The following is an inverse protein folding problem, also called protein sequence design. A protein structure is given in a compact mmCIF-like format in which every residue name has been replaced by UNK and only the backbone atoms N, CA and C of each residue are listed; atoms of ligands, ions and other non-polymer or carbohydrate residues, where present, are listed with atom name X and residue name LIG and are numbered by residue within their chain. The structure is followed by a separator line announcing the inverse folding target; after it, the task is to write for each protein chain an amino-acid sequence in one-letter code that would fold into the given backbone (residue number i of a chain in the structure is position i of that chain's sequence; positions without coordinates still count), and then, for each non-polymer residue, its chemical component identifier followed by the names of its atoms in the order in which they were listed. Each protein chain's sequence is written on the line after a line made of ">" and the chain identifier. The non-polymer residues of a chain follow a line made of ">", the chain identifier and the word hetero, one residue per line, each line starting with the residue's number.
data_IF_888141023512
#
_entry.id   IF_888141023512
#
_cell.length_a   1.000
_cell.length_b   1.000
_cell.length_c   1.000
_cell.angle_alpha   90.00
_cell.angle_beta   90.00
_cell.angle_gamma   90.00
#
_symmetry.space_group_name_H-M   'P 1'
#
loop_
_entity.id
_entity.type
_entity.pdbx_description
1 polymer ?
#
# COMPACT_ATOMS: atom_id res chain seq x y z
N UNK A 1 -16.13 -10.12 5.91
CA UNK A 1 -16.45 -11.12 5.32
C UNK A 1 -17.41 -10.43 4.19
N UNK A 2 -17.16 -11.46 3.08
CA UNK A 2 -17.62 -11.03 1.97
C UNK A 2 -18.43 -12.16 1.27
N UNK A 3 -19.69 -11.82 0.10
CA UNK A 3 -19.99 -12.72 -0.30
C UNK A 3 -20.16 -13.19 -1.28
N UNK A 4 -19.73 -14.74 -1.71
CA UNK A 4 -19.12 -15.30 -2.97
C UNK A 4 -20.09 -15.84 -3.78
N UNK A 5 -20.53 -15.79 -4.91
CA UNK A 5 -21.26 -16.73 -5.85
C UNK A 5 -21.02 -16.75 -6.92
N UNK A 6 -21.26 -18.14 -8.00
CA UNK A 6 -21.28 -18.41 -8.93
C UNK A 6 -22.24 -18.12 -9.73
N UNK A 7 -22.24 -16.49 -10.22
CA UNK A 7 -23.31 -15.58 -10.86
C UNK A 7 -24.26 -16.56 -11.63
N UNK A 8 -23.80 -17.87 -12.53
CA UNK A 8 -24.86 -18.73 -13.36
C UNK A 8 -26.00 -19.28 -12.46
N UNK A 9 -25.41 -19.95 -11.74
CA UNK A 9 -26.45 -20.83 -10.62
C UNK A 9 -27.22 -19.78 -9.80
N UNK A 10 -26.44 -18.22 -9.22
CA UNK A 10 -27.17 -17.49 -8.61
C UNK A 10 -28.46 -16.82 -9.71
N UNK A 11 -27.93 -16.41 -10.77
CA UNK A 11 -29.12 -15.99 -11.29
C UNK A 11 -30.44 -17.06 -11.77
N UNK A 12 -30.01 -18.33 -12.05
CA UNK A 12 -30.86 -19.19 -11.99
C UNK A 12 -31.82 -19.60 -11.29
N UNK A 13 -31.42 -19.65 -10.12
CA UNK A 13 -32.20 -19.57 -8.67
C UNK A 13 -33.19 -18.42 -8.47
N UNK A 14 -32.20 -17.03 -8.79
CA UNK A 14 -32.95 -15.87 -8.37
C UNK A 14 -34.51 -16.01 -9.59
N UNK A 15 -34.21 -16.26 -10.87
CA UNK A 15 -35.23 -16.61 -11.61
C UNK A 15 -36.25 -17.35 -11.37
N UNK A 16 -36.05 -18.12 -10.58
CA UNK A 16 -37.02 -19.84 -10.16
C UNK A 16 -37.41 -19.02 -9.01
N UNK A 17 -37.28 -18.70 -8.00
CA UNK A 17 -37.76 -17.74 -6.94
C UNK A 17 -38.95 -16.37 -7.47
N UNK A 18 -38.49 -15.87 -8.25
CA UNK A 18 -39.52 -15.09 -8.67
C UNK A 18 -40.64 -15.47 -9.58
N UNK A 19 -40.85 -16.71 -10.15
CA UNK A 19 -41.55 -17.52 -11.22
C UNK A 19 -42.83 -17.93 -9.84
N UNK A 20 -41.62 -18.48 -8.52
CA UNK A 20 -42.68 -18.68 -7.81
C UNK A 20 -43.65 -17.87 -7.07
N UNK A 21 -43.03 -16.69 -7.11
CA UNK A 21 -43.60 -15.70 -6.29
C UNK A 21 -43.20 -15.75 -4.88
N UNK A 22 -42.57 -16.52 -4.61
CA UNK A 22 -41.65 -16.55 -2.90
C UNK A 22 -40.26 -16.25 -2.33
N UNK A 23 -40.20 -15.65 -1.58
CA UNK A 23 -39.11 -15.39 -1.15
C UNK A 23 -38.18 -14.61 -2.18
N UNK A 24 -38.98 -13.13 -2.76
CA UNK A 24 -38.85 -12.37 -3.62
C UNK A 24 -37.30 -11.48 -2.42
N UNK A 25 -37.14 -11.34 -1.45
CA UNK A 25 -36.01 -10.95 -0.86
C UNK A 25 -34.92 -11.47 -1.40
N UNK A 26 -35.01 -13.02 -0.92
CA UNK A 26 -33.59 -13.80 -1.31
C UNK A 26 -33.53 -13.85 -2.75
N UNK A 27 -34.65 -14.17 -3.77
CA UNK A 27 -34.35 -13.50 -5.24
C UNK A 27 -33.10 -12.33 -5.43
N UNK A 28 -33.92 -11.14 -4.70
CA UNK A 28 -32.91 -10.20 -5.18
C UNK A 28 -31.56 -9.81 -4.56
N UNK A 29 -31.74 -10.95 -3.67
CA UNK A 29 -29.77 -10.94 -3.04
C UNK A 29 -29.32 -11.60 -4.79
N UNK A 30 -29.54 -12.93 -4.61
CA UNK A 30 -28.87 -13.88 -5.57
C UNK A 30 -28.49 -12.66 -6.86
N UNK A 31 -29.47 -12.16 -7.61
CA UNK A 31 -29.31 -11.21 -8.77
C UNK A 31 -28.63 -9.75 -8.56
N UNK A 32 -28.65 -9.70 -7.40
CA UNK A 32 -27.42 -8.38 -7.59
C UNK A 32 -26.01 -9.60 -7.02
N UNK A 33 -25.69 -10.23 -6.52
CA UNK A 33 -24.75 -10.74 -6.33
C UNK A 33 -24.23 -11.38 -7.74
N UNK A 34 -24.99 -11.82 -8.53
CA UNK A 34 -24.45 -12.52 -9.97
C UNK A 34 -24.43 -11.42 -10.67
N UNK A 35 -24.26 -9.86 -10.21
CA UNK A 35 -24.23 -9.20 -11.38
C UNK A 35 -23.04 -8.33 -10.92
N UNK A 36 -22.86 -7.84 -9.82
CA UNK A 36 -21.45 -7.31 -9.01
C UNK A 36 -20.40 -8.15 -9.65
N UNK A 37 -19.29 -7.32 -9.09
CA UNK A 37 -17.85 -7.82 -9.40
C UNK A 37 -17.59 -8.56 -7.44
N UNK A 38 -17.60 -9.71 -7.85
CA UNK A 38 -17.31 -10.65 -6.98
C UNK A 38 -15.77 -10.82 -6.23
N UNK A 39 -15.74 -10.92 -5.01
CA UNK A 39 -16.58 -11.17 -3.62
C UNK A 39 -17.18 -9.83 -3.61
N UNK A 40 -18.21 -10.35 -3.24
CA UNK A 40 -18.94 -8.87 -2.66
C UNK A 40 -19.20 -8.35 -1.14
N UNK A 41 -18.92 -7.23 -0.51
CA UNK A 41 -19.16 -6.92 1.17
C UNK A 41 -19.93 -7.34 1.72
N UNK A 42 -20.81 -8.01 3.05
CA UNK A 42 -21.33 -8.33 3.39
C UNK A 42 -22.62 -7.16 3.61
N UNK A 43 -21.94 -6.05 4.09
CA UNK A 43 -22.86 -4.53 3.73
C UNK A 43 -23.45 -4.21 2.96
N UNK A 44 -22.51 -4.07 1.40
CA UNK A 44 -23.39 -3.57 0.41
C UNK A 44 -23.64 -4.35 -0.22
N UNK A 45 -23.50 -6.06 -0.07
CA UNK A 45 -24.74 -6.84 -0.53
C UNK A 45 -25.94 -6.70 0.34
N UNK A 46 -26.03 -6.59 1.23
CA UNK A 46 -27.23 -6.03 2.03
C UNK A 46 -27.89 -4.56 1.57
N UNK A 47 -27.19 -3.41 1.75
CA UNK A 47 -27.96 -2.19 1.15
C UNK A 47 -28.54 -2.60 -0.64
N UNK A 48 -27.42 -3.20 -1.14
CA UNK A 48 -28.23 -3.17 -3.11
C UNK A 48 -29.09 -4.24 -3.02
N UNK A 49 -29.36 -5.04 -2.04
CA UNK A 49 -30.14 -5.83 -2.78
C UNK A 49 -31.80 -5.90 -1.36
N UNK A 50 -31.11 -4.78 -0.85
CA UNK A 50 -32.35 -4.03 0.39
C UNK A 50 -32.68 -5.47 1.52
N UNK A 51 -32.29 -6.28 2.10
CA UNK A 51 -32.20 -7.42 2.44
C UNK A 51 -31.52 -7.46 4.38
N UNK A 52 -32.68 -8.28 5.21
CA UNK A 52 -32.16 -8.31 6.51
C UNK A 52 -30.84 -9.56 6.13
N UNK A 53 -30.36 -9.37 7.62
CA UNK A 53 -29.32 -10.36 8.01
C UNK A 53 -29.23 -12.02 8.02
N UNK A 54 -30.90 -12.10 7.96
CA UNK A 54 -31.93 -13.49 7.81
C UNK A 54 -31.80 -13.98 6.42
N UNK A 55 -32.13 -13.16 5.88
CA UNK A 55 -32.18 -13.22 4.37
C UNK A 55 -31.14 -14.04 3.93
N UNK A 56 -29.75 -13.15 4.11
CA UNK A 56 -28.27 -13.86 4.13
C UNK A 56 -28.05 -15.23 4.65
N UNK A 57 -28.27 -15.06 5.80
CA UNK A 57 -28.53 -16.94 6.47
C UNK A 57 -29.26 -17.93 5.81
N UNK A 58 -29.96 -16.95 5.15
CA UNK A 58 -31.35 -18.32 4.16
C UNK A 58 -30.39 -18.88 3.29
N UNK A 59 -29.90 -17.86 2.69
CA UNK A 59 -29.14 -18.21 1.14
C UNK A 59 -28.10 -19.08 1.24
N UNK A 60 -27.16 -18.57 2.52
CA UNK A 60 -25.90 -19.76 2.93
C UNK A 60 -26.64 -20.44 2.83
N UNK A 61 -27.40 -20.91 4.21
CA UNK A 61 -27.66 -22.03 4.42
C UNK A 61 -28.42 -23.54 3.99
N UNK A 62 -28.34 -22.88 2.36
CA UNK A 62 -29.00 -23.50 1.02
C UNK A 62 -27.78 -23.50 0.01
N UNK A 63 -26.62 -23.31 0.70
CA UNK A 63 -25.71 -23.60 -0.26
C UNK A 63 -25.42 -22.57 -1.10
N UNK A 64 -26.08 -21.76 -1.34
CA UNK A 64 -26.14 -20.88 -2.86
C UNK A 64 -25.41 -19.57 -2.93
N UNK A 65 -24.98 -19.05 -1.56
CA UNK A 65 -24.30 -18.35 -0.90
C UNK A 65 -22.97 -18.53 -0.57
N UNK A 66 -21.49 -18.20 -0.80
CA UNK A 66 -20.55 -18.42 0.73
C UNK A 66 -20.01 -17.53 1.03
N UNK A 67 -19.93 -17.53 2.60
CA UNK A 67 -19.47 -16.77 3.02
C UNK A 67 -17.98 -16.91 3.39
N UNK A 68 -17.04 -15.80 2.69
CA UNK A 68 -15.63 -15.86 2.56
C UNK A 68 -15.27 -14.57 3.29
N UNK A 69 -14.21 -14.76 3.81
CA UNK A 69 -13.14 -14.11 5.05
C UNK A 69 -12.56 -13.48 3.92
N UNK A 70 -12.71 -12.55 3.57
CA UNK A 70 -11.32 -11.84 2.47
C UNK A 70 -10.62 -10.16 3.22
N UNK A 71 -9.79 -10.49 3.81
CA UNK A 71 -8.64 -9.43 4.01
C UNK A 71 -8.66 -8.27 2.60
N UNK A 72 -9.46 -6.87 3.04
CA UNK A 72 -9.15 -5.78 2.47
C UNK A 72 -8.24 -5.40 2.78
N UNK A 73 -7.22 -5.21 1.94
CA UNK A 73 -6.02 -4.25 2.41
C UNK A 73 -6.21 -2.63 2.23
N UNK A 74 -6.04 -2.03 2.75
CA UNK A 74 -6.53 -0.81 2.90
C UNK A 74 -5.23 -0.04 2.34
N UNK A 75 -5.08 0.65 1.19
CA UNK A 75 -3.77 1.02 0.76
C UNK A 75 -4.25 2.52 0.94
N UNK A 76 -2.68 3.13 1.94
CA UNK A 76 -2.68 4.51 2.19
C UNK A 76 -2.28 5.65 0.99
N UNK A 77 -2.06 5.19 -0.12
CA UNK A 77 -1.34 5.39 -1.32
C UNK A 77 -2.22 5.16 -2.88
N UNK A 78 -3.16 6.50 -2.96
CA UNK A 78 -3.63 5.75 -4.17
C UNK A 78 -2.73 5.67 -5.40
N UNK A 79 -2.05 5.24 -6.11
CA UNK A 79 -1.27 4.94 -7.26
C UNK A 79 -1.89 5.24 -9.14
N UNK A 80 -2.96 5.88 -8.41
CA UNK A 80 -4.26 6.36 -9.50
C UNK A 80 -3.27 7.16 -10.21
N UNK A 81 -2.98 7.66 -11.50
CA UNK A 81 -2.58 9.30 -11.86
C UNK A 81 -0.88 9.46 -11.93
N UNK A 82 -0.83 8.90 -10.94
CA UNK A 82 0.63 9.19 -10.71
C UNK A 82 1.99 8.69 -12.07
N UNK A 83 2.08 9.81 -12.12
CA UNK A 83 3.53 9.50 -13.56
C UNK A 83 4.68 9.08 -12.94
N UNK A 84 5.30 7.75 -13.83
CA UNK A 84 6.78 7.67 -13.31
C UNK A 84 7.39 8.94 -13.25
N UNK A 85 9.14 9.29 -12.59
CA UNK A 85 10.01 9.74 -12.65
C UNK A 85 11.36 8.99 -12.97
N UNK A 86 12.05 9.49 -13.75
CA UNK A 86 13.33 9.26 -14.16
C UNK A 86 14.51 10.22 -13.37
N UNK A 87 15.68 9.49 -12.81
CA UNK A 87 16.54 9.83 -11.93
C UNK A 87 16.71 11.74 -12.71
N UNK A 88 16.91 12.78 -12.11
CA UNK A 88 17.64 13.58 -12.97
C UNK A 88 19.10 14.24 -12.79
N UNK A 89 19.55 15.17 -13.55
CA UNK A 89 21.39 15.21 -13.87
C UNK A 89 21.38 15.61 -12.62
N UNK A 90 22.38 15.25 -11.59
CA UNK A 90 23.02 15.80 -10.54
C UNK A 90 24.16 16.68 -10.97
N UNK A 91 23.67 17.83 -10.26
CA UNK A 91 24.79 19.09 -10.37
C UNK A 91 26.54 18.56 -9.89
N UNK A 92 27.58 18.88 -10.18
CA UNK A 92 29.04 18.59 -9.57
C UNK A 92 28.71 18.39 -8.19
N UNK A 93 28.31 19.30 -7.62
CA UNK A 93 28.43 19.11 -6.15
C UNK A 93 27.38 17.67 -5.30
N UNK A 94 26.20 17.62 -6.08
CA UNK A 94 25.32 16.91 -5.89
C UNK A 94 26.14 15.04 -5.80
N UNK A 95 26.70 15.19 -7.11
CA UNK A 95 27.28 14.28 -8.06
C UNK A 95 27.94 13.59 -6.82
N UNK A 96 28.86 14.86 -6.59
CA UNK A 96 30.52 14.57 -5.43
C UNK A 96 29.98 13.70 -4.35
N UNK A 97 28.43 14.40 -3.39
CA UNK A 97 27.60 14.03 -2.28
C UNK A 97 27.52 12.52 -2.59
N UNK A 98 26.55 12.53 -3.70
CA UNK A 98 25.84 10.97 -3.98
C UNK A 98 27.25 10.19 -4.10
N UNK A 99 28.00 9.99 -4.81
CA UNK A 99 29.11 9.26 -4.94
C UNK A 99 29.87 9.28 -3.84
N UNK A 100 29.90 9.49 -2.56
CA UNK A 100 30.45 9.51 -1.77
C UNK A 100 29.42 8.50 -0.56
N UNK A 101 28.40 8.56 -0.94
CA UNK A 101 27.22 7.71 -0.13
C UNK A 101 26.99 6.50 -0.96
N UNK A 102 27.17 6.69 -2.07
CA UNK A 102 27.12 5.39 -2.82
C UNK A 102 28.60 4.44 -2.46
N UNK A 103 29.67 4.92 -2.58
CA UNK A 103 30.93 3.79 -2.17
C UNK A 103 30.60 3.07 -0.92
N UNK A 104 30.30 4.55 0.38
CA UNK A 104 30.09 3.49 1.48
C UNK A 104 29.12 2.92 1.61
N UNK A 105 28.26 2.51 0.99
CA UNK A 105 27.19 1.16 0.77
C UNK A 105 27.53 0.30 0.19
N UNK A 106 28.03 0.84 -1.11
CA UNK A 106 28.77 -0.36 -1.49
C UNK A 106 30.41 -1.17 -0.75
N UNK A 107 30.87 -0.68 0.07
CA UNK A 107 31.92 -0.82 0.62
C UNK A 107 31.29 -1.76 2.28
N UNK A 108 29.60 -0.98 2.92
CA UNK A 108 29.29 -2.04 3.76
C UNK A 108 28.39 -3.19 3.19
N UNK A 109 28.14 -3.34 2.18
CA UNK A 109 27.26 -4.60 1.30
C UNK A 109 28.76 -5.36 1.46
N UNK A 110 29.49 -5.44 1.23
CA UNK A 110 30.58 -6.03 0.93
C UNK A 110 31.56 -6.52 1.93
N UNK A 111 30.65 -6.35 3.08
CA UNK A 111 31.39 -6.50 4.59
C UNK A 111 32.76 -5.46 4.77
N UNK A 112 33.26 -4.65 4.26
CA UNK A 112 34.54 -4.20 4.01
C UNK A 112 34.46 -2.94 4.95
N UNK A 113 33.32 -2.12 5.52
CA UNK A 113 33.09 -1.09 6.05
C UNK A 113 32.01 -1.26 6.94
N UNK A 114 32.19 -0.14 8.29
CA UNK A 114 30.95 -0.30 9.29
C UNK A 114 29.92 1.12 8.72
N UNK A 115 28.40 1.02 8.52
CA UNK A 115 27.43 1.70 8.36
C UNK A 115 28.49 3.97 8.77
N UNK A 116 27.98 4.04 8.07
CA UNK A 116 28.45 5.94 7.72
C UNK A 116 27.43 6.80 8.34
N UNK A 117 27.55 8.20 8.87
CA UNK A 117 26.79 8.85 8.97
C UNK A 117 27.51 10.13 8.08
N UNK A 118 26.30 10.48 7.16
CA UNK A 118 26.46 11.74 6.69
C UNK A 118 25.58 12.68 6.92
N UNK A 119 26.19 14.54 6.95
CA UNK A 119 25.58 14.91 6.95
C UNK A 119 25.47 15.89 5.62
N UNK A 120 24.24 15.69 4.80
CA UNK A 120 24.16 16.85 3.56
C UNK A 120 23.44 17.78 3.87
N UNK A 121 24.74 19.02 3.91
CA UNK A 121 24.25 20.56 4.06
C UNK A 121 23.61 21.25 2.59
N UNK A 122 22.44 21.68 2.50
CA UNK A 122 22.55 22.63 1.36
C UNK A 122 20.88 23.21 2.24
N UNK A 123 20.98 24.36 1.35
CA UNK A 123 19.62 25.19 1.34
C UNK A 123 18.31 24.73 0.89
N UNK A 124 17.17 24.83 1.47
CA UNK A 124 15.97 24.54 0.61
C UNK A 124 16.20 25.23 -0.51
N UNK A 125 15.32 24.21 -1.30
CA UNK A 125 15.54 23.90 -3.04
C UNK A 125 17.14 23.49 -4.02
N UNK A 126 17.92 23.36 -3.03
CA UNK A 126 18.90 23.14 -3.58
C UNK A 126 19.38 21.42 -4.01
N UNK A 127 18.13 20.95 -3.81
CA UNK A 127 17.93 19.24 -4.20
C UNK A 127 18.42 18.10 -3.77
N UNK A 128 18.33 18.26 -1.95
CA UNK A 128 19.29 17.89 -1.49
C UNK A 128 18.01 15.78 -1.70
N UNK A 129 16.59 16.31 -1.69
CA UNK A 129 15.71 15.24 -2.05
C UNK A 129 15.95 14.58 -3.45
N UNK A 130 16.53 14.47 -4.19
CA UNK A 130 16.97 13.52 -5.64
C UNK A 130 18.45 13.38 -5.03
N UNK A 131 19.35 13.64 -4.28
CA UNK A 131 20.34 12.91 -3.59
C UNK A 131 19.61 12.09 -2.68
N UNK A 132 18.04 12.01 -1.74
CA UNK A 132 18.33 10.37 -1.27
C UNK A 132 17.60 9.91 -2.55
N UNK A 133 16.71 10.28 -3.36
CA UNK A 133 15.52 9.31 -4.05
C UNK A 133 16.80 8.69 -5.07
N UNK A 134 18.50 9.01 -5.47
CA UNK A 134 19.18 8.01 -6.23
C UNK A 134 19.84 7.41 -5.11
N UNK A 135 20.19 7.76 -3.48
CA UNK A 135 20.85 6.68 -2.55
C UNK A 135 19.64 5.88 -2.32
N UNK A 136 18.44 6.07 -2.18
CA UNK A 136 17.57 4.84 -1.86
C UNK A 136 17.12 4.10 -3.12
N UNK A 137 17.69 4.50 -4.94
CA UNK A 137 17.51 3.69 -5.34
C UNK A 137 18.66 2.85 -5.62
N UNK A 138 20.12 3.46 -5.49
CA UNK A 138 21.27 2.48 -4.94
C UNK A 138 21.13 1.64 -4.06
N UNK A 139 20.25 1.66 -3.04
CA UNK A 139 20.27 1.02 -1.68
C UNK A 139 19.54 -0.58 -2.48
N UNK A 140 18.70 -0.25 -3.11
CA UNK A 140 17.37 -1.01 -3.59
C UNK A 140 18.15 -1.95 -4.15
N UNK A 141 18.77 -1.52 -5.32
CA UNK A 141 19.46 -2.23 -6.63
C UNK A 141 20.66 -3.01 -5.51
N UNK A 142 21.20 -2.74 -4.72
CA UNK A 142 22.39 -3.85 -3.87
C UNK A 142 21.27 -4.69 -3.11
N UNK A 143 19.96 -4.73 -3.24
CA UNK A 143 19.12 -5.78 -2.45
C UNK A 143 19.03 -5.51 -0.98
N UNK A 144 19.06 -3.93 -0.54
CA UNK A 144 18.48 -3.35 0.34
C UNK A 144 17.44 -2.87 0.64
N UNK A 145 16.99 -2.22 1.33
CA UNK A 145 15.83 -1.37 1.71
C UNK A 145 16.00 -0.07 2.51
N UNK A 146 14.90 0.71 2.34
CA UNK A 146 15.46 2.39 2.99
C UNK A 146 13.89 2.91 3.86
N UNK A 147 14.49 3.96 4.83
CA UNK A 147 13.59 4.00 5.72
C UNK A 147 13.90 5.75 5.14
N UNK A 148 12.91 6.76 5.13
CA UNK A 148 12.88 8.16 4.94
C UNK A 148 11.90 8.76 6.42
N UNK A 149 12.80 9.32 7.22
CA UNK A 149 11.52 10.25 8.08
C UNK A 149 12.02 11.31 7.45
N UNK A 150 10.61 11.93 7.95
CA UNK A 150 10.49 13.15 7.21
C UNK A 150 9.54 14.21 8.11
N UNK A 151 9.46 15.83 8.54
CA UNK A 151 8.48 16.15 9.33
C UNK A 151 7.44 15.46 9.26
N UNK A 152 6.29 16.06 10.07
CA UNK A 152 4.96 15.19 9.71
C UNK A 152 4.06 16.57 8.93
N UNK A 153 5.00 17.79 8.93
CA UNK A 153 4.14 18.56 8.07
C UNK A 153 4.49 18.55 6.90
N UNK A 154 5.58 17.96 6.99
CA UNK A 154 6.28 17.69 5.25
C UNK A 154 6.18 16.15 4.17
N UNK A 155 4.98 15.73 5.26
CA UNK A 155 4.27 14.26 4.50
C UNK A 155 3.44 14.67 3.88
N UNK A 156 3.13 15.56 3.19
CA UNK A 156 2.23 16.24 1.77
C UNK A 156 1.77 14.84 0.93
N UNK A 157 0.53 14.85 0.62
CA UNK A 157 0.55 14.08 -1.10
C UNK A 157 1.43 14.13 -1.95
N UNK A 158 1.80 15.60 -1.95
CA UNK A 158 2.85 15.68 -2.88
C UNK A 158 4.73 14.75 -2.70
N UNK A 159 4.70 15.25 -1.52
CA UNK A 159 5.98 14.36 -0.82
C UNK A 159 5.87 13.04 -1.14
N UNK A 160 4.78 12.21 -0.72
CA UNK A 160 4.50 10.49 -0.82
C UNK A 160 4.43 10.40 -2.58
N UNK A 161 3.76 11.38 -3.74
CA UNK A 161 3.58 10.97 -4.60
C UNK A 161 5.21 11.03 -5.60
N UNK A 162 5.78 12.66 -4.87
CA UNK A 162 7.44 12.13 -5.68
C UNK A 162 8.24 10.63 -5.31
N UNK A 163 7.57 10.35 -3.91
CA UNK A 163 8.47 8.92 -3.39
C UNK A 163 7.72 7.61 -4.49
N UNK A 164 6.75 7.82 -4.52
CA UNK A 164 6.12 6.46 -5.55
C UNK A 164 5.81 6.79 -6.41
N UNK A 165 6.53 8.12 -7.31
CA UNK A 165 6.87 8.46 -8.80
C UNK A 165 7.99 7.46 -9.10
N UNK A 166 8.90 7.75 -7.85
CA UNK A 166 10.14 7.17 -8.27
C UNK A 166 10.57 5.41 -8.21
N UNK A 167 9.36 5.08 -6.91
CA UNK A 167 9.37 4.01 -6.75
C UNK A 167 8.12 3.16 -6.90
N UNK A 168 7.80 2.79 -7.70
CA UNK A 168 6.05 2.60 -8.08
C UNK A 168 5.61 1.31 -7.48
N UNK A 169 4.73 1.01 -6.31
CA UNK A 169 4.09 -0.09 -5.90
C UNK A 169 5.34 -0.49 -4.85
N UNK A 170 5.87 0.10 -4.16
CA UNK A 170 7.34 0.05 -3.59
C UNK A 170 7.66 1.00 -2.46
N UNK A 171 6.56 1.75 -2.61
CA UNK A 171 6.42 2.65 -1.11
C UNK A 171 5.44 2.50 0.00
N UNK A 172 5.69 2.39 1.01
CA UNK A 172 4.90 2.47 2.24
C UNK A 172 4.72 3.75 2.95
N UNK A 173 3.59 3.68 3.17
CA UNK A 173 3.51 5.24 4.01
C UNK A 173 2.82 4.88 5.29
N UNK A 174 3.92 5.48 7.03
CA UNK A 174 3.88 5.34 7.73
C UNK A 174 3.37 6.73 8.44
N UNK A 175 2.19 7.03 9.23
CA UNK A 175 2.11 8.01 9.99
C UNK A 175 0.66 8.10 10.94
N UNK A 176 0.74 9.15 11.64
CA UNK A 176 0.08 9.36 12.65
C UNK A 176 -1.50 9.61 12.24
N UNK A 177 -1.92 9.91 10.98
CA UNK A 177 -2.82 10.15 10.66
C UNK A 177 -3.81 8.74 10.09
N UNK A 178 -3.15 8.19 9.99
CA UNK A 178 -3.62 6.72 9.35
C UNK A 178 -4.24 5.57 10.74
N UNK A 179 -5.37 4.94 10.78
CA UNK A 179 -5.75 4.76 11.22
C UNK A 179 -5.33 3.33 11.80
N UNK A 180 -5.45 2.97 13.24
CA UNK A 180 -4.88 1.62 13.64
C UNK A 180 -5.05 0.37 12.74
N UNK A 181 -6.02 0.25 12.00
CA UNK A 181 -6.08 -0.73 10.85
C UNK A 181 -5.28 -0.15 9.86
N UNK A 182 -5.26 0.72 8.94
CA UNK A 182 -4.12 0.84 8.26
C UNK A 182 -2.41 1.08 8.47
N UNK A 183 -2.08 1.20 9.50
CA UNK A 183 -1.29 1.14 10.24
C UNK A 183 -0.65 -0.49 10.11
N UNK A 184 -1.50 -1.06 11.27
CA UNK A 184 -1.05 -2.14 11.10
C UNK A 184 -1.47 -3.39 9.90
N UNK A 185 -1.87 -2.80 8.31
CA UNK A 185 -1.89 -3.28 7.45
C UNK A 185 -0.34 -3.37 6.61
N UNK A 186 -0.13 -2.02 6.77
CA UNK A 186 1.23 -1.36 6.23
C UNK A 186 2.30 -2.03 6.87
N UNK A 187 2.30 -2.00 8.17
CA UNK A 187 3.37 -2.37 8.93
C UNK A 187 3.57 -4.14 8.60
N UNK A 188 2.38 -4.96 8.85
CA UNK A 188 2.20 -6.24 8.07
C UNK A 188 3.25 -6.73 7.22
N UNK A 189 2.77 -5.63 5.73
CA UNK A 189 3.37 -5.64 3.98
C UNK A 189 4.67 -5.63 4.39
N UNK A 190 5.07 -3.91 5.10
CA UNK A 190 6.81 -3.88 5.26
C UNK A 190 7.46 -4.81 5.89
N UNK A 191 7.18 -5.32 6.80
CA UNK A 191 7.70 -6.70 7.37
C UNK A 191 7.75 -8.00 6.86
N UNK A 192 7.08 -8.11 6.21
CA UNK A 192 6.61 -9.35 4.17
C UNK A 192 8.05 -8.92 3.67
N UNK A 193 8.23 -7.84 3.28
CA UNK A 193 9.03 -7.04 2.39
C UNK A 193 8.46 -6.49 1.29
N UNK A 194 7.05 -6.48 1.27
CA UNK A 194 5.94 -6.02 -0.22
C UNK A 194 7.06 -4.36 -0.74
N UNK A 195 7.79 -3.73 -0.08
CA UNK A 195 8.20 -2.56 0.05
C UNK A 195 9.50 -2.24 0.11
N UNK A 196 10.37 -1.34 -1.20
CA UNK A 196 11.12 -1.03 -0.78
C UNK A 196 11.98 -0.07 -0.20
N UNK A 197 11.26 1.12 -0.06
CA UNK A 197 11.26 2.23 0.85
C UNK A 197 9.63 2.08 1.69
N UNK A 198 10.03 2.49 2.71
CA UNK A 198 9.16 3.25 3.88
C UNK A 198 9.66 4.79 3.64
N UNK A 199 8.50 5.64 3.80
CA UNK A 199 8.30 6.57 3.65
C UNK A 199 7.16 7.23 5.45
N UNK A 200 7.60 8.05 6.00
CA UNK A 200 6.90 8.06 7.43
C UNK A 200 7.52 9.30 8.06
N UNK A 201 6.97 9.54 9.26
CA UNK A 201 6.95 10.81 10.19
C UNK A 201 7.99 10.21 11.84
N UNK A 202 8.66 10.84 12.41
CA UNK A 202 9.54 10.07 13.43
C UNK A 202 8.94 8.84 13.71
N UNK A 203 7.83 8.18 13.94
CA UNK A 203 7.26 6.65 14.42
C UNK A 203 7.75 5.73 12.93
N UNK A 204 8.16 6.37 11.98
CA UNK A 204 8.12 5.11 10.90
C UNK A 204 9.78 4.67 11.15
N UNK A 205 10.46 4.65 11.88
CA UNK A 205 11.66 4.27 12.50
C UNK A 205 11.64 2.77 13.06
N UNK A 206 10.58 3.02 13.80
CA UNK A 206 10.40 1.18 13.98
C UNK A 206 8.99 0.61 13.32
N UNK A 207 9.66 0.86 11.92
CA UNK A 207 8.87 0.07 10.64
C UNK A 207 10.15 -1.24 10.77
N UNK A 208 9.26 -2.65 10.22
CA UNK A 208 9.95 -3.90 10.81
C UNK A 208 10.66 -4.07 9.14
N UNK A 209 11.58 -3.09 8.54
CA UNK A 209 11.61 -3.41 7.15
C UNK A 209 13.18 -4.11 7.25
N UNK A 210 13.09 -5.23 6.49
CA UNK A 210 13.79 -6.06 6.29
C UNK A 210 14.92 -5.72 5.88
N UNK A 211 16.65 -6.08 5.52
CA UNK A 211 17.12 -5.72 4.89
C UNK A 211 17.26 -4.65 4.93
N UNK A 212 17.53 -3.88 5.97
CA UNK A 212 17.61 -1.81 6.15
C UNK A 212 18.85 -1.71 5.85
N UNK A 213 19.01 -1.03 4.69
CA UNK A 213 20.74 -0.51 4.28
C UNK A 213 20.83 1.14 4.44
N UNK A 214 19.66 1.85 4.41
CA UNK A 214 19.82 3.06 4.83
C UNK A 214 18.74 4.27 5.41
N UNK A 215 18.75 4.80 6.11
CA UNK A 215 18.07 5.37 6.95
C UNK A 215 18.10 7.13 6.58
N UNK A 216 17.48 7.78 5.79
CA UNK A 216 17.23 9.29 5.64
C UNK A 216 16.61 9.98 6.45
N UNK A 217 17.36 10.99 7.15
CA UNK A 217 16.65 11.52 8.26
C UNK A 217 16.33 13.48 7.40
N UNK A 218 15.19 13.25 7.00
CA UNK A 218 15.11 15.12 6.48
C UNK A 218 14.59 16.39 7.72
N UNK A 219 15.46 16.92 7.83
CA UNK A 219 15.59 18.50 8.82
C UNK A 219 14.68 17.88 10.25
N UNK A 220 16.04 18.17 11.18
CA UNK A 220 15.68 18.00 12.33
C UNK A 220 15.11 19.94 13.13
#
# INVERSE_FOLDING_TARGET
>A
PCLAVKASEARQEAARLREQGKAIKQANLLEFLSQAPQPVPLSEARRGANCSASTVKAVISRGLVELQQIEVKREPISYQGITLSEPLTLTDAQKSAFQSIQSSLLQVVKGQASPAIFLLHGVTGSGKTEIYLQALAEVVKLGKRGIVLVPEIALTPQTIERFASRFPHKVAVLHSKLSLGEQFDEWQRIRNGEFDVVIGSRSAIFAPQPDLGLIVIDEE
#
